data_IF_226739543764
#
_entry.id   IF_226739543764
#
_cell.length_a   1.000
_cell.length_b   1.000
_cell.length_c   1.000
_cell.angle_alpha   90.00
_cell.angle_beta   90.00
_cell.angle_gamma   90.00
#
_symmetry.space_group_name_H-M   'P 1'
#
loop_
_entity.id
_entity.type
_entity.pdbx_description
1 polymer ?
#
# COMPACT_ATOMS: atom_id res chain seq x y z
N UNK A 1 -25.85 -6.39 14.44
CA UNK A 1 -24.59 -5.98 13.64
C UNK A 1 -23.29 -6.10 13.13
N UNK A 2 -22.59 -5.92 12.15
CA UNK A 2 -21.69 -6.78 12.08
C UNK A 2 -20.05 -6.43 13.08
N UNK A 3 -19.33 -7.16 13.66
CA UNK A 3 -18.01 -6.42 14.29
C UNK A 3 -17.24 -5.71 13.06
N UNK A 4 -16.13 -4.60 13.86
CA UNK A 4 -15.46 -4.03 13.45
C UNK A 4 -14.87 -5.06 12.53
N UNK A 5 -14.10 -5.95 13.38
CA UNK A 5 -13.29 -6.98 12.57
C UNK A 5 -13.83 -7.02 11.20
N UNK A 6 -15.02 -7.61 11.15
CA UNK A 6 -15.66 -8.22 9.66
C UNK A 6 -15.88 -6.81 8.66
N UNK A 7 -15.77 -5.79 9.31
CA UNK A 7 -16.10 -4.52 8.60
C UNK A 7 -14.92 -3.88 7.85
N UNK A 8 -13.68 -4.11 8.84
CA UNK A 8 -12.32 -3.61 8.09
C UNK A 8 -11.85 -4.38 7.29
N UNK A 9 -11.96 -5.50 7.45
CA UNK A 9 -11.74 -6.85 6.31
C UNK A 9 -12.52 -6.35 4.91
N UNK A 10 -13.46 -5.94 4.89
CA UNK A 10 -14.18 -5.59 3.83
C UNK A 10 -13.82 -4.89 2.98
N UNK A 11 -13.72 -5.57 1.67
CA UNK A 11 -13.04 -4.87 0.44
C UNK A 11 -13.96 -3.50 -0.05
N UNK A 12 -15.06 -3.85 0.29
CA UNK A 12 -15.97 -2.72 -0.45
C UNK A 12 -15.71 -1.28 0.69
N UNK A 13 -15.80 -1.81 2.00
CA UNK A 13 -14.90 -0.38 2.87
C UNK A 13 -13.70 0.31 2.56
N UNK A 14 -13.16 -0.97 2.13
CA UNK A 14 -12.04 -0.41 1.68
C UNK A 14 -11.91 0.48 0.86
N UNK A 15 -12.05 -0.08 0.19
CA UNK A 15 -12.20 1.41 -1.38
C UNK A 15 -12.62 2.47 -1.09
N UNK A 16 -13.99 2.19 -0.55
CA UNK A 16 -14.48 3.68 -0.16
C UNK A 16 -13.45 4.41 0.80
N UNK A 17 -13.10 4.14 1.78
CA UNK A 17 -11.78 4.32 2.67
C UNK A 17 -10.82 5.23 2.03
N UNK A 18 -9.98 4.67 1.26
CA UNK A 18 -8.84 5.00 0.48
C UNK A 18 -9.38 6.12 -0.63
N UNK A 19 -10.53 6.13 -0.94
CA UNK A 19 -11.08 6.68 -2.15
C UNK A 19 -10.27 9.00 -1.38
N UNK A 20 -10.35 9.13 -0.38
CA UNK A 20 -9.66 10.22 -0.22
C UNK A 20 -8.32 10.70 -0.73
N UNK A 21 -7.46 9.46 -0.41
CA UNK A 21 -5.81 9.29 -1.04
C UNK A 21 -5.69 8.88 -2.33
N UNK A 22 -6.74 8.54 -2.73
CA UNK A 22 -6.90 8.49 -4.82
C UNK A 22 -6.49 9.51 -5.07
N UNK A 23 -7.76 10.23 -4.18
CA UNK A 23 -8.12 11.98 -4.82
C UNK A 23 -6.65 12.51 -4.91
N UNK A 24 -6.17 12.47 -3.79
CA UNK A 24 -4.99 13.51 -3.72
C UNK A 24 -4.16 13.08 -4.06
N UNK A 25 -3.54 11.97 -4.32
CA UNK A 25 -2.73 11.33 -5.04
C UNK A 25 -3.23 11.74 -6.43
N UNK A 26 -3.98 11.70 -7.35
CA UNK A 26 -4.11 11.77 -8.39
C UNK A 26 -3.89 13.71 -8.88
N UNK A 27 -4.71 13.87 -8.08
CA UNK A 27 -5.20 15.92 -7.97
C UNK A 27 -3.50 16.16 -7.77
N UNK A 28 -2.57 15.62 -7.13
CA UNK A 28 -0.81 15.69 -6.66
C UNK A 28 -0.44 15.59 -8.03
N UNK A 29 -0.31 14.62 -8.64
CA UNK A 29 0.43 14.13 -9.80
C UNK A 29 -0.22 15.84 -10.85
N UNK A 30 -1.39 15.64 -11.42
CA UNK A 30 -2.07 16.26 -12.31
C UNK A 30 -1.18 18.15 -11.93
N UNK A 31 -1.55 18.37 -10.79
CA UNK A 31 -0.84 20.11 -10.45
C UNK A 31 0.62 19.80 -10.86
N UNK A 32 1.76 18.71 -10.28
CA UNK A 32 2.64 18.81 -10.55
C UNK A 32 3.50 19.09 -11.72
N UNK A 33 2.55 18.90 -12.61
CA UNK A 33 2.68 18.29 -14.29
C UNK A 33 3.93 17.81 -15.08
N UNK A 34 4.49 17.16 -14.22
CA UNK A 34 5.93 16.39 -14.44
C UNK A 34 5.35 14.75 -14.01
N UNK A 35 5.48 14.47 -15.64
CA UNK A 35 5.02 13.25 -15.96
C UNK A 35 5.38 11.87 -15.05
N UNK A 36 6.18 12.03 -13.76
CA UNK A 36 6.76 10.85 -12.91
C UNK A 36 5.98 10.84 -11.75
N UNK A 37 5.51 9.37 -11.91
CA UNK A 37 4.34 8.27 -11.09
C UNK A 37 5.17 7.86 -10.20
N UNK A 38 4.49 6.96 -9.53
CA UNK A 38 4.86 5.99 -8.73
C UNK A 38 4.66 4.58 -9.50
N UNK A 39 5.73 3.98 -9.38
CA UNK A 39 6.32 3.06 -9.95
C UNK A 39 4.82 1.36 -9.78
N UNK A 40 4.00 1.10 -9.34
CA UNK A 40 2.94 0.50 -8.86
C UNK A 40 2.00 0.97 -9.98
N UNK A 41 1.79 2.46 -9.58
CA UNK A 41 0.51 3.18 -10.32
C UNK A 41 0.79 2.96 -11.65
N UNK A 42 1.99 3.09 -12.32
CA UNK A 42 2.83 2.57 -13.77
C UNK A 42 2.51 1.33 -14.25
N UNK A 43 2.88 0.27 -13.49
CA UNK A 43 2.61 -1.36 -13.66
C UNK A 43 0.85 -1.61 -13.54
N UNK A 44 0.01 -0.84 -12.39
CA UNK A 44 -1.23 -1.53 -12.49
C UNK A 44 -2.13 -0.34 -13.52
N UNK A 45 -1.86 0.20 -14.68
CA UNK A 45 -2.57 0.93 -15.45
C UNK A 45 -1.47 0.49 -16.62
N UNK A 46 -0.69 -0.12 -17.22
CA UNK A 46 0.06 -1.34 -18.48
C UNK A 46 -1.01 -1.86 -18.54
N UNK A 47 -1.98 -3.05 -18.38
CA UNK A 47 -2.84 -3.61 -18.82
C UNK A 47 -4.05 -2.79 -19.51
N UNK A 48 -4.23 -1.60 -19.32
CA UNK A 48 -4.93 -0.52 -20.22
C UNK A 48 -4.79 0.52 -21.19
N UNK A 49 -2.65 -0.08 -21.25
CA UNK A 49 -2.36 0.80 -22.53
C UNK A 49 -2.38 -0.11 -23.49
N UNK A 50 -3.23 -1.52 -23.98
CA UNK A 50 -3.50 -2.03 -24.95
C UNK A 50 -5.20 -1.07 -25.72
N UNK A 51 -5.33 -0.48 -24.71
CA UNK A 51 -6.69 0.76 -25.58
C UNK A 51 -6.40 2.25 -25.62
N UNK A 52 -4.64 1.75 -26.00
CA UNK A 52 -3.82 3.17 -26.71
C UNK A 52 -4.42 4.56 -26.29
N UNK A 53 -4.77 5.45 -26.63
CA UNK A 53 -5.29 6.68 -25.96
C UNK A 53 -6.48 6.65 -25.02
N UNK A 54 -7.35 6.02 -25.08
CA UNK A 54 -8.33 5.98 -24.20
C UNK A 54 -7.99 5.26 -22.60
N UNK A 55 -6.82 4.03 -22.97
CA UNK A 55 -6.11 3.38 -21.77
C UNK A 55 -6.58 4.23 -20.50
N UNK A 56 -5.84 5.68 -20.26
CA UNK A 56 -6.42 6.28 -18.65
C UNK A 56 -7.98 6.32 -18.37
N UNK A 57 -8.87 6.75 -19.93
CA UNK A 57 -10.15 6.92 -19.40
C UNK A 57 -10.74 5.59 -19.15
N UNK A 58 -10.63 4.46 -19.27
CA UNK A 58 -10.77 2.98 -18.92
C UNK A 58 -10.35 2.89 -17.78
N UNK A 59 -9.18 3.35 -17.52
CA UNK A 59 -8.75 3.14 -16.19
C UNK A 59 -9.82 3.70 -15.20
N UNK A 60 -9.47 4.82 -15.17
CA UNK A 60 -10.63 5.84 -14.19
C UNK A 60 -12.13 5.53 -14.16
N UNK A 61 -12.70 4.75 -15.29
CA UNK A 61 -14.02 4.61 -15.27
C UNK A 61 -14.33 3.11 -14.69
N UNK A 62 -13.15 2.08 -14.60
CA UNK A 62 -13.11 0.69 -13.76
C UNK A 62 -12.88 1.38 -12.08
N UNK A 63 -12.04 2.38 -12.01
CA UNK A 63 -12.17 3.00 -10.30
C UNK A 63 -13.56 3.30 -10.06
N UNK A 64 -13.93 4.33 -10.92
CA UNK A 64 -15.67 4.85 -10.30
C UNK A 64 -16.65 4.02 -10.72
N UNK A 65 -16.93 2.67 -11.57
CA UNK A 65 -17.74 1.83 -11.45
C UNK A 65 -17.49 0.99 -9.99
N UNK A 66 -16.29 0.67 -9.85
CA UNK A 66 -15.69 -0.22 -8.53
C UNK A 66 -15.89 0.57 -7.05
N UNK A 67 -16.30 2.39 -7.27
CA UNK A 67 -16.26 2.66 -6.27
C UNK A 67 -17.89 2.95 -5.95
N UNK A 68 -18.70 2.83 -6.76
CA UNK A 68 -20.22 2.72 -7.16
C UNK A 68 -20.72 1.90 -6.38
N UNK A 69 -20.31 0.48 -7.30
CA UNK A 69 -20.13 -0.95 -6.13
C UNK A 69 -19.98 -1.24 -5.37
N UNK A 70 -19.02 -0.24 -4.94
CA UNK A 70 -18.32 -1.00 -3.11
C UNK A 70 -19.40 0.26 -2.33
N UNK A 71 -19.67 1.29 -2.92
CA UNK A 71 -20.93 2.04 -2.29
C UNK A 71 -22.16 1.56 -1.93
N UNK A 72 -22.37 1.19 -3.21
CA UNK A 72 -24.25 -0.15 -3.08
C UNK A 72 -23.93 -1.18 -2.04
N UNK A 73 -22.83 -2.05 -2.22
CA UNK A 73 -22.91 -2.95 -1.52
C UNK A 73 -22.51 -2.39 -0.33
N UNK A 74 -21.87 -1.90 0.20
CA UNK A 74 -21.41 -1.26 1.71
C UNK A 74 -22.91 -0.46 2.60
N UNK A 75 -23.72 0.39 1.52
CA UNK A 75 -25.18 0.99 1.94
C UNK A 75 -25.82 -1.07 2.35
N UNK A 76 -26.11 -1.51 1.29
CA UNK A 76 -27.07 -2.86 1.79
C UNK A 76 -26.39 -3.79 2.35
N UNK A 77 -25.13 -3.69 2.85
CA UNK A 77 -24.60 -4.80 3.36
C UNK A 77 -23.80 -4.68 4.93
N UNK A 78 -23.59 -3.45 5.18
CA UNK A 78 -23.06 -2.76 5.88
C UNK A 78 -23.45 -1.48 6.92
N UNK A 79 -24.64 -1.04 6.25
CA UNK A 79 -24.67 0.69 6.77
C UNK A 79 -23.45 1.43 6.80
N UNK A 80 -23.88 2.31 6.14
CA UNK A 80 -22.85 3.49 6.33
C UNK A 80 -22.15 3.83 7.81
N UNK A 81 -20.85 3.91 8.14
CA UNK A 81 -20.50 4.01 9.70
C UNK A 81 -19.24 4.51 9.67
N UNK A 82 -19.37 6.23 9.93
CA UNK A 82 -18.27 7.23 10.01
C UNK A 82 -17.01 6.15 10.70
N UNK A 83 -17.38 5.73 12.32
CA UNK A 83 -16.85 5.32 13.24
C UNK A 83 -16.26 4.14 12.54
N UNK A 84 -16.73 3.25 11.73
CA UNK A 84 -15.78 2.19 11.12
C UNK A 84 -14.48 2.69 10.69
N UNK A 85 -14.37 3.95 10.07
CA UNK A 85 -13.12 4.48 9.15
C UNK A 85 -12.38 5.30 10.13
N UNK A 86 -13.32 5.87 11.20
CA UNK A 86 -12.04 6.50 12.08
C UNK A 86 -11.88 5.70 12.96
N UNK A 87 -12.00 4.31 13.67
CA UNK A 87 -11.54 3.26 13.91
C UNK A 87 -10.44 2.29 12.80
N UNK A 88 -10.62 2.42 11.42
CA UNK A 88 -9.73 1.90 10.84
C UNK A 88 -8.68 2.83 10.60
N UNK A 89 -8.57 4.28 10.30
CA UNK A 89 -7.69 5.07 10.61
C UNK A 89 -7.08 5.06 11.99
N UNK A 90 -7.42 4.99 12.75
CA UNK A 90 -6.75 5.20 14.39
C UNK A 90 -5.42 3.89 14.27
N UNK A 91 -6.57 2.63 13.79
CA UNK A 91 -5.78 1.39 13.97
C UNK A 91 -4.33 1.11 12.90
N UNK A 92 -4.89 2.05 11.48
CA UNK A 92 -3.77 2.22 10.34
C UNK A 92 -2.51 2.80 10.92
N UNK A 93 -2.58 4.20 11.70
CA UNK A 93 -1.89 5.51 12.12
C UNK A 93 -1.09 4.70 13.48
N UNK A 94 -1.68 3.94 14.13
CA UNK A 94 -0.74 2.87 15.16
C UNK A 94 0.23 1.93 14.69
N UNK A 95 -0.13 1.09 13.41
CA UNK A 95 0.87 0.36 12.90
C UNK A 95 1.62 1.46 12.19
N UNK A 96 1.22 2.67 11.45
CA UNK A 96 2.39 3.03 11.23
C UNK A 96 3.20 3.57 11.60
N UNK A 97 2.80 4.06 12.79
CA UNK A 97 3.94 4.44 13.94
C UNK A 97 5.04 3.29 14.69
N UNK A 98 4.27 2.18 14.75
CA UNK A 98 5.00 1.11 14.98
C UNK A 98 6.16 0.46 13.98
N UNK A 99 5.85 0.64 12.52
CA UNK A 99 7.09 0.34 11.15
C UNK A 99 7.47 1.52 11.47
N UNK A 100 7.09 3.29 11.44
CA UNK A 100 8.22 4.14 11.56
C UNK A 100 9.13 4.12 12.74
N UNK A 101 8.70 3.79 13.56
CA UNK A 101 9.63 3.88 14.79
C UNK A 101 10.15 3.17 15.35
N UNK A 102 9.38 1.79 15.43
CA UNK A 102 9.24 0.83 16.34
C UNK A 102 10.82 -0.05 15.30
N UNK A 103 10.14 -0.59 14.32
CA UNK A 103 10.98 -1.49 13.06
C UNK A 103 11.76 -0.13 12.76
N UNK A 104 11.81 0.54 12.45
CA UNK A 104 12.74 1.74 11.94
C UNK A 104 13.90 1.85 13.09
N UNK A 105 13.67 1.93 14.15
CA UNK A 105 15.18 1.82 15.27
C UNK A 105 15.33 0.69 15.18
N UNK A 106 15.00 -0.45 15.09
CA UNK A 106 15.33 -1.69 14.79
C UNK A 106 16.46 -1.83 13.83
N UNK A 107 16.21 -1.64 12.64
CA UNK A 107 16.90 -1.34 11.37
C UNK A 107 18.29 -0.72 11.25
N UNK A 108 17.54 0.69 11.43
CA UNK A 108 19.02 1.82 11.77
C UNK A 108 19.51 2.29 12.58
N UNK A 109 19.03 1.79 14.06
CA UNK A 109 19.68 2.43 15.45
C UNK A 109 20.24 0.70 15.68
N UNK A 110 20.04 0.18 16.00
CA UNK A 110 20.50 -1.34 16.02
C UNK A 110 21.13 -2.05 15.29
N UNK A 111 20.63 -2.84 14.34
CA UNK A 111 21.24 -3.61 12.98
C UNK A 111 22.17 -2.89 12.32
N UNK A 112 21.82 -1.39 12.07
CA UNK A 112 23.13 -0.74 11.03
C UNK A 112 22.94 0.44 11.52
N UNK A 113 23.50 1.06 12.51
CA UNK A 113 23.93 2.42 13.57
C UNK A 113 24.78 3.49 12.69
N UNK A 114 25.77 2.64 11.46
CA UNK A 114 26.36 3.77 10.35
C UNK A 114 25.63 3.88 9.27
N UNK A 115 24.18 3.60 9.53
CA UNK A 115 23.51 3.99 8.08
C UNK A 115 23.46 5.60 8.13
N UNK A 116 23.39 5.98 6.85
CA UNK A 116 23.41 7.82 7.14
C UNK A 116 21.69 7.56 6.34
N UNK A 117 20.50 7.95 6.84
CA UNK A 117 19.19 8.29 6.31
C UNK A 117 19.81 9.83 5.29
N UNK A 118 18.96 9.45 4.49
CA UNK A 118 18.94 10.29 3.05
C UNK A 118 17.30 10.44 2.35
N UNK A 119 17.31 12.34 2.80
CA UNK A 119 15.81 12.46 1.98
C UNK A 119 14.93 11.76 0.42
N UNK A 120 14.51 10.92 0.84
CA UNK A 120 13.74 10.36 -0.96
C UNK A 120 13.55 11.60 -1.74
N UNK A 121 12.81 13.03 -0.72
CA UNK A 121 12.35 14.11 -1.67
C UNK A 121 13.18 15.16 -1.03
N UNK A 122 13.53 16.06 -1.63
CA UNK A 122 14.00 17.42 -1.22
C UNK A 122 12.61 18.53 -0.96
N UNK A 123 11.51 18.11 -1.81
CA UNK A 123 10.65 18.75 -1.83
C UNK A 123 9.35 18.01 -1.07
N UNK A 124 8.82 18.65 0.14
CA UNK A 124 8.18 17.94 1.34
C UNK A 124 6.32 17.18 0.65
N UNK A 125 6.06 18.77 -0.18
CA UNK A 125 4.93 18.35 -1.02
C UNK A 125 4.50 17.13 -2.03
N UNK A 126 5.79 17.03 -2.55
CA UNK A 126 6.16 16.05 -3.55
C UNK A 126 6.00 14.22 -2.96
N UNK A 127 7.09 14.69 -1.41
CA UNK A 127 7.16 13.26 -1.13
C UNK A 127 6.10 12.93 -0.04
N UNK A 128 4.81 13.58 -0.02
CA UNK A 128 3.54 13.68 0.64
C UNK A 128 2.76 12.87 -0.26
N UNK A 129 2.79 13.36 -1.52
CA UNK A 129 1.87 12.99 -2.66
C UNK A 129 2.28 11.30 -3.24
N UNK A 130 3.70 11.69 -3.07
CA UNK A 130 3.75 10.13 -3.57
C UNK A 130 4.11 9.08 -2.45
N UNK A 131 3.77 9.20 -1.04
CA UNK A 131 3.72 8.77 0.22
C UNK A 131 2.06 8.39 -0.30
N UNK A 132 1.40 8.91 -0.31
CA UNK A 132 0.04 8.56 -0.52
C UNK A 132 -0.02 7.80 -1.34
N UNK A 133 0.93 7.95 -2.53
CA UNK A 133 -0.02 6.79 -4.11
C UNK A 133 1.29 6.00 -3.55
N UNK A 134 1.85 5.46 -3.26
CA UNK A 134 2.60 4.55 -3.11
C UNK A 134 1.55 3.73 -1.94
N UNK A 135 0.97 4.29 -0.67
CA UNK A 135 0.11 3.66 -0.25
C UNK A 135 -0.54 3.24 -0.89
N UNK A 136 -1.71 3.38 -1.62
CA UNK A 136 -2.94 3.13 -2.51
C UNK A 136 -2.21 2.44 -3.30
N UNK A 137 -1.38 2.43 -4.52
CA UNK A 137 -1.09 1.64 -5.42
C UNK A 137 -0.07 -0.11 -5.05
N UNK A 138 0.70 0.51 -4.09
CA UNK A 138 1.53 -0.21 -4.09
C UNK A 138 0.38 -1.38 -3.21
N UNK A 139 0.13 -1.19 -2.34
CA UNK A 139 -1.10 -2.05 -1.57
C UNK A 139 -1.87 -2.99 -2.36
N UNK A 140 -2.44 -2.47 -3.50
CA UNK A 140 -3.40 -2.96 -4.32
C UNK A 140 -2.76 -3.61 -4.71
N UNK A 141 -1.11 -2.92 -5.56
CA UNK A 141 -0.49 -4.15 -6.48
C UNK A 141 0.39 -5.53 -5.76
N UNK A 142 1.11 -4.79 -4.63
CA UNK A 142 1.60 -6.30 -3.97
C UNK A 142 0.43 -7.18 -3.34
N UNK A 143 -0.23 -6.84 -1.82
CA UNK A 143 -1.56 -7.13 -1.09
C UNK A 143 -2.42 -7.65 -2.01
N UNK A 144 -3.31 -6.29 -2.46
CA UNK A 144 -4.33 -7.09 -3.19
C UNK A 144 -4.39 -8.29 -4.55
N UNK A 145 -3.39 -7.54 -5.23
CA UNK A 145 -3.17 -8.53 -6.46
C UNK A 145 -2.20 -9.56 -6.34
N UNK A 146 -1.02 -9.64 -5.94
CA UNK A 146 0.17 -10.04 -6.32
C UNK A 146 0.39 -11.35 -5.22
N UNK A 147 -0.36 -10.83 -3.86
CA UNK A 147 -0.26 -12.09 -2.60
C UNK A 147 -1.98 -12.99 -2.86
N UNK A 148 -2.90 -12.56 -3.01
CA UNK A 148 -3.73 -12.86 -3.48
C UNK A 148 -4.09 -14.01 -4.49
N UNK A 149 -3.43 -13.54 -5.60
CA UNK A 149 -2.76 -14.45 -6.60
C UNK A 149 -1.82 -15.61 -6.60
N UNK A 150 -0.89 -15.56 -5.94
CA UNK A 150 0.15 -16.39 -5.05
C UNK A 150 -0.65 -16.99 -4.22
N UNK A 151 -1.54 -16.78 -3.21
CA UNK A 151 -2.09 -17.82 -2.18
C UNK A 151 -3.43 -18.74 -3.39
N UNK A 152 -3.71 -17.98 -4.16
CA UNK A 152 -4.97 -18.97 -5.30
C UNK A 152 -3.98 -19.76 -5.87
N UNK A 153 -2.79 -19.74 -6.24
CA UNK A 153 -2.44 -20.77 -7.09
C UNK A 153 -1.78 -21.70 -6.23
N UNK A 154 -0.95 -21.50 -4.95
CA UNK A 154 -0.79 -22.00 -4.47
C UNK A 154 -1.53 -22.95 -3.44
N UNK A 155 -2.91 -22.46 -2.91
CA UNK A 155 -3.76 -22.82 -2.23
C UNK A 155 -4.53 -24.01 -3.27
N UNK A 156 -5.52 -23.43 -4.07
CA UNK A 156 -6.19 -23.93 -5.20
C UNK A 156 -5.81 -24.73 -6.55
N UNK A 157 -4.77 -23.91 -7.03
CA UNK A 157 -3.88 -24.80 -8.37
C UNK A 157 -2.98 -25.81 -7.68
N UNK A 158 -2.13 -25.99 -6.91
CA UNK A 158 -1.06 -26.66 -6.77
C UNK A 158 -1.68 -27.31 -4.73
N UNK A 159 -2.94 -26.99 -4.45
CA UNK A 159 -3.28 -28.10 -3.58
C UNK A 159 -2.58 -27.46 -1.93
N UNK A 160 -1.55 -27.14 -2.24
CA UNK A 160 -0.44 -26.61 -0.75
C UNK A 160 -1.54 -26.16 0.00
N UNK A 161 -1.18 -26.60 1.41
CA UNK A 161 -2.19 -26.63 2.87
C UNK A 161 -2.13 -24.75 2.84
N UNK A 162 -3.31 -24.62 2.80
CA UNK A 162 -3.75 -23.21 3.25
C UNK A 162 -2.75 -22.37 4.12
N UNK A 163 -2.26 -22.75 5.12
CA UNK A 163 -1.19 -22.10 6.11
C UNK A 163 -0.31 -21.95 5.42
N UNK A 164 0.24 -23.10 4.81
CA UNK A 164 1.81 -22.86 3.92
C UNK A 164 1.67 -21.82 2.68
N UNK A 165 0.75 -21.97 2.16
CA UNK A 165 0.16 -21.22 1.01
C UNK A 165 0.22 -19.95 1.33
N UNK A 166 -0.43 -18.95 2.49
CA UNK A 166 -0.27 -18.10 3.34
C UNK A 166 1.01 -17.73 3.15
N UNK A 167 1.70 -18.62 4.22
CA UNK A 167 3.28 -18.30 4.42
C UNK A 167 4.21 -17.67 3.33
N UNK A 168 3.89 -18.64 2.43
CA UNK A 168 5.14 -18.59 0.91
C UNK A 168 4.43 -17.61 0.35
N UNK A 169 3.07 -17.17 0.03
CA UNK A 169 3.23 -15.91 -0.79
C UNK A 169 3.01 -14.86 -0.48
N UNK A 170 3.18 -14.27 1.43
CA UNK A 170 3.53 -13.68 2.22
C UNK A 170 4.92 -13.33 1.91
N UNK A 171 6.07 -14.64 1.95
CA UNK A 171 7.43 -14.44 1.55
C UNK A 171 7.66 -13.73 0.29
N UNK A 172 7.17 -14.43 -0.80
CA UNK A 172 7.48 -14.27 -2.31
C UNK A 172 6.82 -12.40 -2.37
N UNK A 173 6.11 -11.97 -1.77
CA UNK A 173 4.83 -11.03 -2.21
C UNK A 173 6.00 -9.81 -1.59
N UNK A 174 6.26 -9.75 -0.15
CA UNK A 174 7.55 -9.33 0.28
C UNK A 174 8.80 -9.03 -0.40
N UNK A 175 9.73 -10.09 -0.61
CA UNK A 175 10.84 -9.97 -1.62
C UNK A 175 10.46 -9.55 -2.34
N UNK A 176 9.63 -9.50 -3.44
CA UNK A 176 9.01 -9.15 -5.16
C UNK A 176 8.76 -7.51 -4.81
N UNK A 177 8.14 -7.06 -3.58
CA UNK A 177 8.08 -5.58 -3.27
C UNK A 177 9.38 -5.50 -2.83
N UNK A 178 10.28 -5.68 -2.05
CA UNK A 178 11.70 -5.18 -2.05
C UNK A 178 12.62 -5.22 -2.96
N UNK A 179 12.53 -5.80 -3.81
CA UNK A 179 13.04 -6.50 -5.62
C UNK A 179 12.97 -4.98 -6.03
N UNK A 180 11.44 -4.67 -6.48
CA UNK A 180 11.00 -3.84 -7.00
C UNK A 180 11.13 -1.89 -6.66
N UNK A 181 11.80 -1.74 -5.73
CA UNK A 181 12.27 -0.60 -4.86
C UNK A 181 13.43 -0.18 -5.49
N UNK A 182 14.72 -0.99 -6.42
CA UNK A 182 15.79 -1.19 -6.46
C UNK A 182 15.43 -0.95 -8.24
N UNK A 183 14.54 -1.35 -8.50
CA UNK A 183 14.22 -0.75 -10.20
C UNK A 183 13.72 0.03 -10.72
N UNK A 184 13.46 0.80 -11.69
CA UNK A 184 12.74 2.23 -12.53
C UNK A 184 14.06 3.42 -11.73
N UNK A 185 12.84 4.58 -12.57
CA UNK A 185 13.46 5.63 -12.05
C UNK A 185 13.80 6.35 -11.39
N UNK A 186 12.60 6.17 -10.29
CA UNK A 186 12.73 6.50 -8.87
C UNK A 186 13.36 5.42 -8.18
N UNK A 187 14.09 4.92 -8.47
CA UNK A 187 14.91 3.76 -7.12
C UNK A 187 15.64 4.36 -5.93
N UNK A 188 15.31 3.28 -4.98
CA UNK A 188 16.33 3.52 -3.63
C UNK A 188 18.21 2.94 -3.99
N UNK A 189 19.11 3.80 -3.66
CA UNK A 189 19.93 3.01 -3.26
C UNK A 189 19.74 2.34 -2.70
N UNK A 190 20.49 0.85 -3.18
CA UNK A 190 20.90 -0.19 -2.55
C UNK A 190 21.83 0.00 -1.20
N UNK A 191 21.37 -0.51 -0.13
CA UNK A 191 22.03 -0.56 1.21
C UNK A 191 21.53 -1.67 1.88
N UNK A 192 22.78 -2.33 3.07
CA UNK A 192 21.30 -3.20 3.80
C UNK A 192 20.40 -3.29 4.52
N UNK A 193 20.83 -1.25 5.03
CA UNK A 193 19.97 -0.95 5.89
C UNK A 193 18.07 -0.70 5.28
N UNK A 194 18.33 -0.24 4.14
CA UNK A 194 17.30 -0.05 3.30
C UNK A 194 16.28 -1.43 2.89
N UNK A 195 17.12 -2.54 2.66
CA UNK A 195 17.08 -4.12 1.79
C UNK A 195 16.39 -4.28 3.11
N UNK A 196 16.47 -4.26 4.59
CA UNK A 196 16.30 -4.76 5.81
C UNK A 196 14.75 -4.22 5.77
N UNK A 197 14.64 -2.82 6.00
CA UNK A 197 13.72 -2.37 6.25
C UNK A 197 12.53 -2.43 5.55
N UNK A 198 13.08 -2.44 4.01
CA UNK A 198 11.84 -2.79 3.00
C UNK A 198 11.49 -4.68 3.11
N UNK A 199 12.20 -5.19 3.08
CA UNK A 199 11.61 -6.51 3.52
C UNK A 199 10.73 -6.98 4.79
N UNK A 200 11.51 -6.39 5.64
CA UNK A 200 10.70 -6.10 6.93
C UNK A 200 9.19 -5.39 7.31
N UNK A 201 9.19 -4.05 6.26
CA UNK A 201 8.08 -3.52 6.39
C UNK A 201 6.89 -4.18 5.59
N UNK A 202 7.90 -5.19 4.69
CA UNK A 202 6.99 -5.42 3.43
C UNK A 202 6.49 -6.86 3.97
N UNK A 203 6.91 -7.48 4.66
CA UNK A 203 6.41 -8.48 5.57
C UNK A 203 5.11 -8.21 6.67
N UNK A 204 5.16 -7.30 7.34
CA UNK A 204 4.33 -6.34 8.15
C UNK A 204 3.36 -5.90 7.79
N UNK A 205 3.34 -5.33 6.67
CA UNK A 205 2.21 -4.65 6.01
C UNK A 205 1.10 -5.82 4.98
N UNK A 206 2.18 -7.11 4.91
CA UNK A 206 1.43 -8.34 4.19
C UNK A 206 0.71 -8.80 5.37
N UNK A 207 1.40 -8.78 6.65
CA UNK A 207 0.16 -9.68 7.94
C UNK A 207 -0.87 -8.45 8.04
N UNK A 208 -0.49 -7.21 8.20
CA UNK A 208 -1.95 -6.55 8.47
C UNK A 208 -3.15 -6.57 7.35
N UNK A 209 -2.94 -6.89 6.07
CA UNK A 209 -3.73 -7.36 5.22
C UNK A 209 -4.37 -8.42 5.31
N UNK A 210 -3.63 -9.34 5.67
CA UNK A 210 -4.21 -10.67 5.48
C UNK A 210 -5.19 -10.15 6.96
N UNK A 211 -5.00 -9.99 8.00
CA UNK A 211 -5.56 -10.22 9.14
C UNK A 211 -6.59 -8.56 9.50
N UNK A 212 -6.63 -7.68 8.93
CA UNK A 212 -7.18 -6.51 8.89
C UNK A 212 -7.87 -6.04 7.60
N UNK A 213 -7.50 -6.22 6.75
CA UNK A 213 -7.81 -5.70 5.36
C UNK A 213 -6.99 -4.59 4.49
N UNK A 214 -7.80 -4.95 3.05
CA UNK A 214 -6.52 -3.61 2.43
C UNK A 214 -6.97 -2.15 3.24
N UNK A 215 -7.94 -1.50 3.54
CA UNK A 215 -8.00 -0.29 3.91
C UNK A 215 -7.46 0.17 4.74
N UNK A 216 -7.06 -0.54 5.97
CA UNK A 216 -5.84 -0.50 7.23
C UNK A 216 -4.62 -0.58 6.96
N UNK A 217 -4.05 -1.29 5.76
CA UNK A 217 -2.65 -1.70 5.59
C UNK A 217 -2.01 -0.01 4.02
N UNK A 218 -2.97 0.12 3.55
CA UNK A 218 -3.02 1.48 2.63
C UNK A 218 -2.89 3.15 3.59
N UNK A 219 -3.54 3.14 4.56
CA UNK A 219 -3.07 4.01 5.28
C UNK A 219 -2.31 3.82 6.70
N UNK A 220 -2.02 2.78 6.98
CA UNK A 220 -0.27 2.02 7.24
C UNK A 220 0.72 2.70 6.37
N UNK A 221 0.72 2.09 5.07
CA UNK A 221 1.57 2.50 4.50
C UNK A 221 2.17 3.86 4.29
N UNK A 222 0.49 4.78 3.54
CA UNK A 222 0.87 6.35 3.55
C UNK A 222 1.46 6.84 4.70
N UNK A 223 0.95 6.72 5.95
CA UNK A 223 1.19 7.82 7.16
C UNK A 223 2.65 7.06 7.67
N UNK A 224 3.34 5.81 7.28
CA UNK A 224 4.40 5.71 7.42
C UNK A 224 5.73 6.67 6.80
N UNK A 225 5.34 6.33 5.41
CA UNK A 225 5.74 7.33 4.49
C UNK A 225 5.63 8.80 4.51
N UNK A 226 4.80 9.29 4.54
CA UNK A 226 4.60 10.78 5.32
C UNK A 226 5.50 11.29 5.95
N UNK A 227 5.14 9.98 7.63
CA UNK A 227 6.04 10.02 8.92
C UNK A 227 7.50 10.55 8.18
N UNK A 228 8.42 9.75 7.65
CA UNK A 228 9.48 9.68 7.53
C UNK A 228 9.63 10.94 6.01
N UNK A 229 8.72 11.72 5.56
CA UNK A 229 8.97 12.94 4.32
C UNK A 229 9.42 13.74 5.49
N UNK A 230 8.20 13.65 6.61
CA UNK A 230 8.07 15.37 7.31
C UNK A 230 9.36 15.44 8.52
N UNK A 231 9.71 13.70 8.72
CA UNK A 231 10.86 13.70 9.95
C UNK A 231 11.63 12.17 9.79
N UNK A 232 12.13 12.09 8.93
CA UNK A 232 13.42 10.74 8.81
C UNK A 232 13.40 10.08 10.58
N UNK A 233 12.59 8.96 10.53
CA UNK A 233 12.86 8.74 11.55
C UNK A 233 14.17 7.82 11.91
N UNK A 234 15.69 8.19 11.37
CA UNK A 234 17.10 7.79 12.38
C UNK A 234 17.83 9.02 12.06
N UNK A 235 16.91 9.82 12.50
CA UNK A 235 18.18 11.45 12.26
C UNK A 235 17.95 11.59 13.29
#
# INVERSE_FOLDING_TARGET
MKSYYHRSKSLANSFLFILPLLVLYEVGIAMQGQGIKNTADVVIKVPFALFGRNGSLIFNLFVIVFLLVSAFYVEKKYQFSSLTFILMFVEGAVYALFIGYGLGYVVYKVLFPLALAKPFFTNVWMGIVFSVGAGVYEEILFRLLLITALYFIFANLFKIRKPISAIVSVLIGAFIFTAMHYTGTLKDSFTYASFTFRLLSGLVLSAIFMFRGLGVVVYTHAIYDVLTVLKPFHV
#
